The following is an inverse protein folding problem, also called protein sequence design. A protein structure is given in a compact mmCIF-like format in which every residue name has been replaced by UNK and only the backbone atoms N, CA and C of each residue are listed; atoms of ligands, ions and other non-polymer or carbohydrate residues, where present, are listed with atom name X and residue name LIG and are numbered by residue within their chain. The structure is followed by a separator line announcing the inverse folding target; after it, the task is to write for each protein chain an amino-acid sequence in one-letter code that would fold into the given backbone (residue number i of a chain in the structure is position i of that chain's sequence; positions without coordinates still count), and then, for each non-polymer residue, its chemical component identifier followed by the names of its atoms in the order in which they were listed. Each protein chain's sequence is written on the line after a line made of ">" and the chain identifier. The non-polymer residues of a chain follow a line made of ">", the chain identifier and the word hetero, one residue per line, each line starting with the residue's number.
data_IF_209282954213
#
_entry.id   IF_209282954213
#
_cell.length_a   1.000
_cell.length_b   1.000
_cell.length_c   1.000
_cell.angle_alpha   90.00
_cell.angle_beta   90.00
_cell.angle_gamma   90.00
#
_symmetry.space_group_name_H-M   'P 1'
#
loop_
_entity.id
_entity.type
_entity.pdbx_description
1 polymer ?
#
# COMPACT_ATOMS: atom_id res chain seq x y z
N UNK A 1 -28.44 0.87 5.54
CA UNK A 1 -27.29 -0.43 5.63
C UNK A 1 -25.89 -0.14 5.43
N UNK A 2 -25.36 -0.32 6.55
CA UNK A 2 -23.70 0.79 6.79
C UNK A 2 -22.43 -0.42 6.48
N UNK A 3 -22.84 -1.87 5.35
CA UNK A 3 -21.74 -2.72 5.65
C UNK A 3 -20.79 -2.26 4.74
N UNK A 4 -20.66 -1.34 4.01
CA UNK A 4 -19.85 -1.09 2.91
C UNK A 4 -18.87 -0.03 3.62
N UNK A 5 -19.73 0.83 4.25
CA UNK A 5 -18.09 1.59 5.16
C UNK A 5 -17.25 1.17 6.10
N UNK A 6 -17.78 -0.16 6.69
CA UNK A 6 -16.78 -0.50 7.73
C UNK A 6 -15.64 -2.02 6.82
N UNK A 7 -16.26 -1.90 6.08
CA UNK A 7 -15.63 -3.09 4.82
C UNK A 7 -14.31 -2.27 4.20
N UNK A 8 -14.86 -0.78 3.60
CA UNK A 8 -13.72 0.17 3.41
C UNK A 8 -13.10 0.92 4.33
N UNK A 9 -13.33 1.10 5.66
CA UNK A 9 -12.36 1.39 6.53
C UNK A 9 -11.46 0.46 6.94
N UNK A 10 -11.80 -0.84 6.88
CA UNK A 10 -11.14 -2.25 7.27
C UNK A 10 -10.24 -2.65 6.75
N UNK A 11 -10.70 -2.57 4.97
CA UNK A 11 -9.69 -2.32 4.01
C UNK A 11 -8.06 -1.63 3.73
N UNK A 12 -9.48 -0.13 4.19
CA UNK A 12 -7.85 0.60 4.18
C UNK A 12 -6.84 0.86 5.47
N UNK A 13 -7.19 0.65 6.47
CA UNK A 13 -6.48 0.13 7.64
C UNK A 13 -5.26 -0.91 7.41
N UNK A 14 -6.05 -1.91 6.95
CA UNK A 14 -5.01 -3.14 6.64
C UNK A 14 -4.05 -3.17 5.52
N UNK A 15 -4.67 -2.20 4.28
CA UNK A 15 -3.69 -1.80 3.27
C UNK A 15 -2.65 -0.76 3.77
N UNK A 16 -3.12 0.27 5.11
CA UNK A 16 -1.83 0.82 5.60
C UNK A 16 -0.96 0.31 6.34
N UNK A 17 -0.79 -0.62 7.35
CA UNK A 17 -0.43 -1.86 8.26
C UNK A 17 0.62 -2.44 7.01
N UNK A 18 -0.76 -3.02 6.07
CA UNK A 18 0.54 -3.55 5.21
C UNK A 18 1.59 -3.41 3.87
N UNK A 19 0.92 -2.09 4.06
CA UNK A 19 2.11 -1.29 3.18
C UNK A 19 3.29 -0.73 4.30
N UNK A 20 2.67 -0.70 5.37
CA UNK A 20 4.25 0.10 6.79
C UNK A 20 5.03 -1.14 6.69
N UNK A 21 4.31 -2.40 6.86
CA UNK A 21 5.35 -3.98 6.73
C UNK A 21 6.13 -3.94 6.01
N UNK A 22 5.24 -3.66 4.38
CA UNK A 22 6.16 -3.71 3.25
C UNK A 22 7.44 -2.98 3.51
N UNK A 23 7.04 -1.87 4.17
CA UNK A 23 8.37 -0.64 3.46
C UNK A 23 9.36 -1.04 4.58
N UNK A 24 8.93 -1.51 5.60
CA UNK A 24 10.00 -2.36 7.01
C UNK A 24 10.48 -3.23 6.42
N UNK A 25 10.19 -4.31 5.82
CA UNK A 25 10.43 -5.36 4.93
C UNK A 25 11.61 -4.81 3.93
N UNK A 26 11.46 -4.14 2.65
CA UNK A 26 11.89 -3.37 1.85
C UNK A 26 13.57 -2.82 2.69
N UNK A 27 13.06 -2.36 3.87
CA UNK A 27 14.47 -1.22 4.44
C UNK A 27 15.38 -2.47 4.67
N UNK A 28 15.19 -3.73 5.42
CA UNK A 28 16.13 -4.75 6.10
C UNK A 28 16.49 -5.48 5.09
N UNK A 29 15.91 -5.92 3.85
CA UNK A 29 16.36 -6.21 2.46
C UNK A 29 17.56 -5.15 1.71
N UNK A 30 17.23 -4.08 1.49
CA UNK A 30 18.57 -2.96 1.49
C UNK A 30 19.36 -3.08 2.27
N UNK A 31 19.43 -3.37 2.96
CA UNK A 31 20.04 -3.47 4.35
C UNK A 31 20.77 -4.49 4.43
N UNK A 32 20.09 -5.66 4.44
CA UNK A 32 20.99 -7.10 3.68
C UNK A 32 21.96 -7.38 2.46
N UNK A 33 21.53 -6.49 1.34
CA UNK A 33 22.25 -6.16 0.18
C UNK A 33 23.49 -5.45 0.51
N UNK A 34 23.34 -4.19 1.48
CA UNK A 34 24.38 -3.43 1.64
C UNK A 34 25.42 -3.98 2.31
N UNK A 35 25.10 -5.17 2.90
CA UNK A 35 26.13 -5.67 3.98
C UNK A 35 26.58 -6.68 3.09
N UNK A 36 26.29 -6.88 1.91
CA UNK A 36 27.13 -7.93 0.75
C UNK A 36 26.13 -9.87 1.24
N UNK A 37 25.18 -9.54 1.91
CA UNK A 37 24.41 -10.63 2.15
C UNK A 37 23.53 -11.42 0.56
N UNK A 38 24.06 -12.65 -0.06
CA UNK A 38 22.89 -12.77 -1.66
C UNK A 38 22.05 -13.27 -1.25
N UNK A 39 20.95 -12.49 -1.79
CA UNK A 39 19.41 -12.67 -2.04
C UNK A 39 19.34 -13.80 -3.11
N UNK A 40 18.71 -14.68 -2.91
CA UNK A 40 18.17 -15.48 -3.74
C UNK A 40 17.25 -14.65 -4.67
N UNK A 41 17.18 -14.97 -5.88
CA UNK A 41 16.58 -13.98 -7.29
C UNK A 41 15.64 -14.24 -7.04
N UNK A 42 14.75 -15.60 -6.94
CA UNK A 42 13.46 -15.26 -6.93
C UNK A 42 12.83 -14.39 -6.09
N UNK A 43 13.48 -14.35 -4.86
CA UNK A 43 13.10 -13.34 -3.50
C UNK A 43 12.63 -11.57 -4.23
N UNK A 44 13.81 -11.42 -5.48
CA UNK A 44 13.99 -9.99 -5.59
C UNK A 44 13.06 -9.71 -7.02
N UNK A 45 12.63 -11.26 -7.52
CA UNK A 45 11.32 -10.65 -8.31
C UNK A 45 9.75 -10.72 -7.70
N UNK A 46 9.66 -11.29 -6.17
CA UNK A 46 8.74 -11.34 -5.39
C UNK A 46 8.53 -9.96 -4.85
N UNK A 47 9.72 -9.25 -4.82
CA UNK A 47 9.82 -7.70 -3.64
C UNK A 47 9.52 -6.81 -5.34
N UNK A 48 10.25 -6.75 -6.10
CA UNK A 48 9.56 -6.13 -7.19
C UNK A 48 8.19 -6.09 -7.79
N UNK A 49 7.24 -7.08 -7.44
CA UNK A 49 6.03 -7.40 -8.08
C UNK A 49 5.44 -7.20 -6.67
N UNK A 50 5.49 -6.82 -5.21
CA UNK A 50 4.71 -6.23 -4.55
C UNK A 50 4.77 -4.84 -4.34
N UNK A 51 6.08 -4.25 -4.92
CA UNK A 51 6.48 -2.98 -4.64
C UNK A 51 5.67 -2.20 -5.88
N UNK A 52 5.80 -2.94 -7.01
CA UNK A 52 4.44 -2.30 -8.20
C UNK A 52 3.52 -2.19 -7.61
N UNK A 53 2.89 -3.10 -7.05
CA UNK A 53 1.89 -3.08 -6.35
C UNK A 53 1.50 -1.84 -5.12
N UNK A 54 1.87 -1.86 -4.38
CA UNK A 54 2.27 -0.86 -3.49
C UNK A 54 2.39 -0.21 -4.18
N UNK A 55 3.20 0.79 -5.06
CA UNK A 55 3.38 1.73 -5.71
C UNK A 55 2.04 2.21 -6.37
N UNK A 56 1.44 1.11 -7.12
CA UNK A 56 0.27 1.70 -7.70
C UNK A 56 -0.89 1.74 -6.99
N UNK A 57 -0.89 0.90 -5.53
CA UNK A 57 -2.12 1.20 -4.18
C UNK A 57 -1.97 2.42 -3.63
N UNK A 58 -0.43 3.13 -3.64
CA UNK A 58 -0.12 4.74 -2.91
C UNK A 58 -0.08 6.08 -4.10
N UNK A 59 -0.10 5.53 -5.70
CA UNK A 59 -0.34 5.94 -6.36
C UNK A 59 -2.10 6.51 -6.46
N UNK A 60 -2.63 4.95 -6.13
CA UNK A 60 -4.12 5.48 -6.28
C UNK A 60 -4.43 6.15 -5.07
N UNK A 61 -3.84 5.96 -3.96
CA UNK A 61 -4.03 6.48 -2.65
C UNK A 61 -3.76 8.57 -2.67
N UNK A 62 -2.81 8.63 -3.49
CA UNK A 62 -2.26 10.00 -3.93
C UNK A 62 -3.08 10.97 -4.82
N UNK A 63 -3.88 10.19 -5.81
CA UNK A 63 -4.93 10.65 -7.09
C UNK A 63 -5.95 10.61 -6.05
N UNK A 64 -6.18 9.96 -5.26
CA UNK A 64 -7.27 9.81 -4.71
C UNK A 64 -8.00 10.99 -3.69
N UNK A 65 -7.26 11.95 -4.52
CA UNK A 65 -8.61 13.20 -4.25
C UNK A 65 -9.66 13.29 -5.22
N UNK A 66 -9.25 13.21 -6.43
CA UNK A 66 -10.07 12.57 -7.91
C UNK A 66 -10.75 11.73 -8.11
N UNK A 67 -10.08 10.44 -8.36
CA UNK A 67 -10.94 9.08 -8.01
C UNK A 67 -12.02 8.82 -7.08
N UNK A 68 -11.93 8.92 -5.94
CA UNK A 68 -12.59 8.55 -4.89
C UNK A 68 -13.73 9.22 -4.92
N UNK A 69 -13.51 10.47 -5.38
CA UNK A 69 -14.53 11.62 -5.88
C UNK A 69 -15.63 11.29 -6.03
N UNK A 70 -15.22 9.86 -7.51
CA UNK A 70 -16.09 9.44 -8.43
C UNK A 70 -16.25 8.44 -8.24
N UNK A 71 -15.72 7.42 -7.37
CA UNK A 71 -16.45 6.04 -6.97
C UNK A 71 -17.27 5.86 -5.64
N UNK A 72 -16.88 7.40 -4.74
CA UNK A 72 -17.54 7.30 -3.46
C UNK A 72 -18.62 8.22 -3.33
N UNK A 73 -18.58 9.63 -4.35
CA UNK A 73 -19.43 10.60 -4.12
C UNK A 73 -18.75 11.35 -2.79
N UNK A 74 -18.96 12.93 -3.05
CA UNK A 74 -18.70 13.90 -2.39
C UNK A 74 -18.19 14.34 -1.23
N UNK A 75 -18.49 13.42 0.02
CA UNK A 75 -18.66 13.10 1.43
C UNK A 75 -17.49 12.72 1.49
N UNK A 76 -16.45 12.30 0.82
CA UNK A 76 -15.36 11.59 1.42
C UNK A 76 -14.25 12.26 2.62
N UNK A 77 -14.15 13.85 2.31
CA UNK A 77 -13.66 14.09 3.71
C UNK A 77 -14.84 14.76 4.73
N UNK A 78 -14.48 14.21 5.29
CA UNK A 78 -15.35 14.48 7.18
C UNK A 78 -14.08 16.13 6.91
N UNK A 79 -15.33 16.80 6.51
CA UNK A 79 -14.91 18.38 6.94
C UNK A 79 -15.14 18.50 8.31
N UNK A 80 -14.22 19.02 9.12
CA UNK A 80 -14.13 19.49 10.68
C UNK A 80 -14.89 20.72 10.39
#
# INVERSE_FOLDING_TARGET
>A
MNYLKIFKVSFFIFLDISGILLGVFLMSLGFALGVSITIPQWLGWLVMLIGIGAFFLHLGHYFNLRYMRWLFGKNYFIEK
#
